data_IF_452423363176
#
_entry.id   IF_452423363176
#
_cell.length_a   1.000
_cell.length_b   1.000
_cell.length_c   1.000
_cell.angle_alpha   90.00
_cell.angle_beta   90.00
_cell.angle_gamma   90.00
#
_symmetry.space_group_name_H-M   'P 1'
#
loop_
_entity.id
_entity.type
_entity.pdbx_description
1 polymer ?
#
# COMPACT_ATOMS: atom_id res chain seq x y z
N UNK A 1 -26.11 -54.25 -29.21
CA UNK A 1 -25.72 -52.91 -29.76
C UNK A 1 -26.26 -51.93 -29.44
N UNK A 2 -26.91 -51.79 -28.10
CA UNK A 2 -27.85 -50.77 -27.63
C UNK A 2 -26.74 -50.51 -26.70
N UNK A 3 -26.56 -52.15 -25.77
CA UNK A 3 -25.59 -51.83 -24.95
C UNK A 3 -24.29 -50.79 -24.61
N UNK A 4 -23.93 -51.08 -26.03
CA UNK A 4 -22.33 -50.28 -25.83
C UNK A 4 -22.85 -48.99 -26.25
N UNK A 5 -23.78 -48.31 -27.11
CA UNK A 5 -24.23 -46.96 -27.59
C UNK A 5 -24.74 -46.31 -25.91
N UNK A 6 -25.44 -46.99 -24.64
CA UNK A 6 -25.59 -46.83 -24.18
C UNK A 6 -24.41 -46.06 -22.72
N UNK A 7 -23.38 -47.16 -23.06
CA UNK A 7 -22.12 -47.06 -22.21
C UNK A 7 -21.57 -45.80 -22.46
N UNK A 8 -21.41 -45.78 -24.29
CA UNK A 8 -20.40 -44.24 -25.06
C UNK A 8 -21.29 -43.28 -24.82
N UNK A 9 -22.78 -43.17 -24.50
CA UNK A 9 -23.09 -42.28 -24.48
C UNK A 9 -22.92 -41.47 -22.69
N UNK A 10 -22.92 -42.69 -21.96
CA UNK A 10 -22.71 -41.98 -20.44
C UNK A 10 -21.35 -41.64 -19.73
N UNK A 11 -20.88 -42.02 -20.77
CA UNK A 11 -19.04 -42.16 -20.59
C UNK A 11 -19.17 -40.87 -21.16
N UNK A 12 -19.70 -40.21 -22.69
CA UNK A 12 -19.84 -39.21 -22.58
C UNK A 12 -20.05 -37.96 -22.25
N UNK A 13 -21.50 -38.09 -21.53
CA UNK A 13 -21.99 -37.40 -20.16
C UNK A 13 -20.87 -36.84 -18.90
N UNK A 14 -20.35 -37.55 -19.06
CA UNK A 14 -19.50 -37.54 -17.47
C UNK A 14 -18.09 -36.82 -17.81
N UNK A 15 -17.76 -36.99 -19.03
CA UNK A 15 -16.66 -36.21 -19.44
C UNK A 15 -16.45 -34.61 -19.94
N UNK A 16 -18.15 -34.70 -20.39
CA UNK A 16 -18.40 -32.78 -20.21
C UNK A 16 -18.76 -32.16 -18.66
N UNK A 17 -19.50 -33.05 -17.97
CA UNK A 17 -19.76 -32.95 -16.39
C UNK A 17 -18.19 -32.20 -15.84
N UNK A 18 -16.75 -33.11 -16.15
CA UNK A 18 -15.70 -33.30 -15.14
C UNK A 18 -15.14 -31.80 -15.77
N UNK A 19 -15.32 -31.70 -17.27
CA UNK A 19 -14.64 -30.87 -18.29
C UNK A 19 -15.29 -29.06 -18.05
N UNK A 20 -16.67 -29.47 -17.72
CA UNK A 20 -17.22 -28.06 -17.45
C UNK A 20 -16.66 -27.54 -15.63
N UNK A 21 -16.48 -28.35 -14.80
CA UNK A 21 -16.42 -27.67 -13.75
C UNK A 21 -14.94 -27.55 -13.59
N UNK A 22 -13.93 -28.41 -13.82
CA UNK A 22 -12.37 -27.92 -13.27
C UNK A 22 -11.84 -26.95 -13.92
N UNK A 23 -12.26 -26.14 -14.77
CA UNK A 23 -11.84 -24.47 -14.71
C UNK A 23 -12.42 -23.69 -13.70
N UNK A 24 -13.60 -24.09 -12.97
CA UNK A 24 -13.90 -23.36 -12.07
C UNK A 24 -13.11 -23.74 -10.67
N UNK A 25 -12.95 -24.64 -10.10
CA UNK A 25 -12.08 -25.67 -9.23
C UNK A 25 -11.20 -24.93 -9.68
N UNK A 26 -10.10 -25.00 -10.96
CA UNK A 26 -8.37 -23.84 -10.93
C UNK A 26 -8.54 -22.81 -10.22
N UNK A 27 -9.66 -22.00 -10.22
CA UNK A 27 -9.48 -20.97 -10.07
C UNK A 27 -10.00 -20.74 -8.79
N UNK A 28 -11.19 -20.83 -8.02
CA UNK A 28 -11.25 -21.22 -6.60
C UNK A 28 -9.87 -21.42 -5.87
N UNK A 29 -8.72 -22.47 -6.28
CA UNK A 29 -7.92 -22.86 -5.77
C UNK A 29 -6.53 -21.91 -6.34
N UNK A 30 -6.98 -20.53 -7.22
CA UNK A 30 -6.21 -19.92 -7.46
C UNK A 30 -6.43 -18.83 -6.61
N UNK A 31 -7.27 -18.11 -6.62
CA UNK A 31 -8.02 -17.14 -5.69
C UNK A 31 -7.44 -17.21 -4.20
N UNK A 32 -8.21 -18.66 -3.96
CA UNK A 32 -7.82 -19.08 -2.67
C UNK A 32 -6.35 -18.67 -2.02
N UNK A 33 -5.52 -18.92 -3.10
CA UNK A 33 -3.98 -19.05 -2.80
C UNK A 33 -3.67 -17.37 -2.58
N UNK A 34 -4.21 -16.58 -3.91
CA UNK A 34 -4.30 -15.31 -4.05
C UNK A 34 -4.36 -14.51 -2.67
N UNK A 35 -5.44 -15.15 -2.16
CA UNK A 35 -6.44 -14.79 -1.01
C UNK A 35 -4.69 -14.25 0.80
N UNK A 36 -4.47 -15.84 0.55
CA UNK A 36 -3.86 -15.85 1.26
C UNK A 36 -2.24 -15.09 1.79
N UNK A 37 -2.12 -14.70 0.18
CA UNK A 37 -0.76 -14.62 -0.30
C UNK A 37 -0.74 -12.81 0.43
N UNK A 38 -1.92 -12.09 0.13
CA UNK A 38 -2.23 -10.89 0.34
C UNK A 38 -2.74 -10.76 2.06
N UNK A 39 -3.39 -11.81 2.36
CA UNK A 39 -3.41 -11.27 3.53
C UNK A 39 -2.19 -11.82 4.46
N UNK A 40 -1.47 -12.74 4.01
CA UNK A 40 0.39 -12.85 4.46
C UNK A 40 1.11 -11.47 4.46
N UNK A 41 1.34 -11.12 3.37
CA UNK A 41 2.27 -9.82 3.01
C UNK A 41 1.74 -8.46 3.51
N UNK A 42 0.19 -8.46 3.67
CA UNK A 42 -0.37 -7.14 3.43
C UNK A 42 0.29 -6.68 5.20
N UNK A 43 -0.15 -7.95 6.42
CA UNK A 43 0.51 -7.66 8.02
C UNK A 43 2.25 -7.25 7.63
N UNK A 44 2.88 -8.29 6.51
CA UNK A 44 4.31 -7.93 6.84
C UNK A 44 4.51 -6.39 6.20
N UNK A 45 4.01 -5.69 5.23
CA UNK A 45 4.21 -4.80 4.54
C UNK A 45 3.84 -3.60 6.07
N UNK A 46 2.50 -3.59 6.60
CA UNK A 46 2.15 -3.29 7.93
C UNK A 46 3.53 -2.57 8.87
N UNK A 47 3.59 -3.98 9.13
CA UNK A 47 4.78 -4.10 10.33
C UNK A 47 6.69 -3.72 9.50
N UNK A 48 6.72 -3.93 7.81
CA UNK A 48 7.98 -3.17 7.59
C UNK A 48 7.73 -1.18 8.18
N UNK A 49 6.38 -1.29 7.39
CA UNK A 49 5.98 0.58 7.34
C UNK A 49 6.22 0.65 8.49
N UNK A 50 6.20 0.35 9.91
CA UNK A 50 5.99 0.59 11.29
C UNK A 50 7.52 0.35 11.71
N UNK A 51 7.68 -0.60 11.69
CA UNK A 51 9.14 -0.51 11.68
C UNK A 51 10.17 0.05 11.19
N UNK A 52 10.28 0.72 10.09
CA UNK A 52 11.17 1.73 9.15
C UNK A 52 12.21 0.21 8.30
N UNK A 53 12.01 -0.66 8.22
CA UNK A 53 12.50 -1.88 7.11
C UNK A 53 13.51 -2.33 7.41
N UNK A 54 14.21 -2.29 9.11
CA UNK A 54 15.82 -2.46 9.48
C UNK A 54 16.05 -3.77 9.10
N UNK A 55 16.85 -4.34 8.18
CA UNK A 55 17.44 -5.51 8.00
C UNK A 55 16.43 -5.80 6.94
N UNK A 56 15.29 -5.44 6.05
CA UNK A 56 14.45 -6.15 5.31
C UNK A 56 15.28 -6.10 3.43
N UNK A 57 16.38 -5.77 3.66
CA UNK A 57 17.38 -5.59 2.75
C UNK A 57 16.60 -6.54 0.86
N UNK A 58 16.19 -7.66 1.58
CA UNK A 58 15.26 -8.89 0.73
C UNK A 58 14.18 -8.15 0.11
N UNK A 59 13.49 -7.59 0.07
CA UNK A 59 12.10 -6.31 -0.61
C UNK A 59 12.89 -6.13 -1.57
N UNK A 60 14.19 -6.21 -1.77
CA UNK A 60 14.94 -4.83 -3.27
C UNK A 60 14.67 -6.38 -4.30
N UNK A 61 14.90 -7.41 -4.33
CA UNK A 61 14.67 -8.37 -4.79
C UNK A 61 12.86 -8.75 -5.49
N UNK A 62 11.89 -7.72 -5.12
CA UNK A 62 10.18 -8.11 -4.87
C UNK A 62 9.69 -6.94 -5.37
N UNK A 63 9.91 -5.90 -5.11
CA UNK A 63 9.77 -4.88 -5.62
C UNK A 63 10.78 -4.10 -6.91
N UNK A 64 10.00 -4.28 -8.00
CA UNK A 64 10.01 -4.33 -9.32
C UNK A 64 10.45 -2.65 -9.70
N UNK A 65 9.32 -1.57 -9.09
CA UNK A 65 9.70 0.05 -9.22
C UNK A 65 8.62 0.32 -8.10
N UNK A 66 8.98 1.90 -7.66
CA UNK A 66 7.91 2.72 -6.89
C UNK A 66 7.67 3.83 -7.54
N UNK A 67 6.68 4.14 -7.68
CA UNK A 67 5.48 5.34 -8.41
C UNK A 67 5.45 6.63 -7.15
N UNK A 68 5.91 7.78 -6.95
CA UNK A 68 5.40 8.35 -6.17
C UNK A 68 4.49 9.76 -7.25
N UNK A 69 2.97 9.50 -6.97
CA UNK A 69 2.51 10.44 -7.99
C UNK A 69 2.14 11.53 -7.57
N UNK A 70 2.24 13.13 -7.53
CA UNK A 70 2.03 14.36 -6.60
C UNK A 70 0.95 14.66 -8.09
N UNK A 71 0.30 15.41 -6.88
CA UNK A 71 -1.42 16.35 -7.94
C UNK A 71 -1.04 17.67 -7.28
N UNK A 72 -0.73 18.56 -8.08
CA UNK A 72 -0.98 20.12 -7.75
C UNK A 72 -2.34 20.32 -8.36
N UNK A 73 -3.09 20.42 -8.17
CA UNK A 73 -4.32 21.21 -8.91
C UNK A 73 -4.74 20.35 -9.81
N UNK A 74 -4.56 20.76 -11.13
CA UNK A 74 -4.49 19.85 -12.15
C UNK A 74 -3.83 19.11 -12.93
N UNK A 75 -2.16 19.60 -12.24
CA UNK A 75 -0.98 19.09 -12.65
C UNK A 75 -0.59 17.76 -12.11
N UNK A 76 -0.50 16.69 -12.65
CA UNK A 76 0.01 16.15 -12.23
C UNK A 76 1.31 15.04 -12.45
N UNK A 77 1.78 14.71 -11.14
CA UNK A 77 3.64 14.72 -11.87
C UNK A 77 3.55 13.05 -11.51
N UNK A 78 4.31 11.98 -12.07
CA UNK A 78 4.94 10.61 -11.59
C UNK A 78 6.49 10.70 -11.72
N UNK A 79 6.84 10.31 -10.40
CA UNK A 79 8.06 9.96 -10.44
C UNK A 79 8.14 8.44 -10.10
N UNK A 80 9.30 7.71 -10.57
CA UNK A 80 9.45 6.41 -11.03
C UNK A 80 10.60 5.96 -10.41
N UNK A 81 10.81 5.01 -9.31
CA UNK A 81 11.81 4.60 -8.53
C UNK A 81 12.14 3.12 -9.02
N UNK A 82 13.40 2.77 -9.21
CA UNK A 82 14.10 1.80 -9.55
C UNK A 82 15.72 1.25 -9.02
N UNK A 83 15.51 0.04 -8.87
CA UNK A 83 16.21 -0.93 -7.92
C UNK A 83 17.75 -0.49 -8.62
N UNK A 84 18.76 0.10 -7.71
CA UNK A 84 20.04 -0.27 -8.55
C UNK A 84 20.29 0.73 -9.30
N UNK A 85 19.28 1.89 -9.16
CA UNK A 85 19.79 3.53 -9.94
C UNK A 85 19.11 4.30 -8.62
N UNK A 86 18.32 4.50 -7.89
CA UNK A 86 17.32 5.32 -7.06
C UNK A 86 16.98 4.40 -5.95
N UNK A 87 17.23 3.52 -5.90
CA UNK A 87 17.37 2.66 -4.24
C UNK A 87 17.94 1.28 -4.18
N UNK A 88 18.86 0.80 -3.25
CA UNK A 88 19.63 -0.42 -3.10
C UNK A 88 19.52 -0.92 -1.40
N UNK A 89 18.50 -1.06 -0.60
CA UNK A 89 18.05 -0.80 0.54
C UNK A 89 16.54 -1.00 0.90
N UNK A 90 15.86 -2.16 1.79
CA UNK A 90 14.60 -2.29 2.23
C UNK A 90 14.25 -1.25 3.03
N UNK A 91 15.00 -0.01 3.66
CA UNK A 91 14.23 0.55 4.04
C UNK A 91 14.30 1.77 3.12
N UNK A 92 15.01 2.30 2.35
CA UNK A 92 14.41 2.92 1.36
C UNK A 92 13.48 3.01 0.44
N UNK A 93 12.78 1.58 0.20
CA UNK A 93 11.58 1.34 -0.57
C UNK A 93 10.78 1.96 0.75
N UNK A 94 10.83 1.39 2.00
CA UNK A 94 9.72 1.89 3.41
C UNK A 94 9.84 3.49 2.73
N UNK A 95 11.09 3.84 3.16
CA UNK A 95 11.04 5.55 3.32
C UNK A 95 10.23 6.10 1.66
N UNK A 96 10.22 5.50 0.40
CA UNK A 96 9.55 6.28 -1.26
C UNK A 96 8.19 5.72 -0.92
N UNK A 97 7.67 5.02 -0.16
CA UNK A 97 6.16 4.43 0.19
C UNK A 97 5.99 5.26 1.10
N UNK A 98 5.71 5.92 2.18
CA UNK A 98 5.41 6.06 3.47
C UNK A 98 5.84 7.76 3.21
N UNK A 99 5.46 8.38 2.34
CA UNK A 99 5.33 9.87 1.75
C UNK A 99 3.83 10.51 2.72
N UNK A 100 3.75 11.53 2.93
CA UNK A 100 2.58 11.93 3.58
C UNK A 100 1.45 11.93 2.22
N UNK A 101 0.08 11.90 2.39
CA UNK A 101 -0.75 11.59 1.58
C UNK A 101 -1.10 13.52 1.19
N UNK A 102 -0.66 14.13 2.33
CA UNK A 102 -1.14 15.56 2.18
C UNK A 102 0.23 16.28 2.28
N UNK A 103 0.73 17.45 1.64
CA UNK A 103 1.97 18.24 2.33
C UNK A 103 1.60 19.98 1.55
N UNK A 104 1.99 20.46 2.77
CA UNK A 104 2.45 21.74 2.16
C UNK A 104 3.62 22.06 1.48
N UNK A 105 3.73 22.44 0.35
CA UNK A 105 5.05 23.33 -0.11
C UNK A 105 5.39 24.35 0.56
N UNK A 106 6.87 24.85 0.50
CA UNK A 106 7.68 25.99 1.03
C UNK A 106 6.63 27.18 0.77
N UNK A 107 6.16 27.20 -0.64
CA UNK A 107 5.50 28.29 -0.67
C UNK A 107 3.39 28.38 0.15
N UNK A 108 3.44 27.32 0.41
CA UNK A 108 1.76 27.00 1.62
C UNK A 108 0.76 26.03 0.12
N UNK A 109 1.69 25.78 -0.91
CA UNK A 109 0.45 24.76 -1.69
C UNK A 109 0.13 23.58 -1.08
N UNK A 110 -0.71 22.74 -1.22
CA UNK A 110 -0.94 22.08 -0.73
C UNK A 110 -0.44 21.39 -2.08
N UNK A 111 0.02 20.19 -1.95
CA UNK A 111 -0.26 18.73 -2.90
C UNK A 111 -0.78 17.26 -2.25
N UNK A 112 -1.17 16.86 -3.08
CA UNK A 112 -2.04 15.23 -2.62
C UNK A 112 -0.72 14.70 -3.53
N UNK A 113 -0.01 13.48 -2.68
CA UNK A 113 0.66 12.15 -2.87
C UNK A 113 0.38 10.78 -2.42
N UNK A 114 0.49 10.39 -3.91
CA UNK A 114 -0.17 9.02 -3.46
C UNK A 114 1.26 7.94 -3.95
N UNK A 115 2.27 7.03 -3.50
CA UNK A 115 2.82 6.23 -3.32
C UNK A 115 2.44 5.00 -3.94
N UNK A 116 2.93 4.54 -4.82
CA UNK A 116 2.22 2.91 -5.16
C UNK A 116 3.81 1.98 -5.58
N UNK A 117 3.82 0.58 -5.00
CA UNK A 117 4.82 -0.07 -5.47
C UNK A 117 4.20 -1.50 -6.40
N UNK A 118 4.75 -1.79 -7.31
CA UNK A 118 4.67 -2.83 -8.20
C UNK A 118 5.73 -3.84 -7.49
N UNK A 119 4.95 -4.91 -7.08
CA UNK A 119 5.60 -6.32 -5.88
C UNK A 119 4.95 -7.53 -6.34
N UNK A 120 6.09 -8.06 -6.27
CA UNK A 120 6.12 -9.58 -6.65
C UNK A 120 5.83 -10.09 -5.55
N UNK A 121 4.81 -11.25 -5.47
CA UNK A 121 4.86 -12.11 -4.00
C UNK A 121 6.68 -12.21 -3.25
N UNK A 122 6.38 -12.05 -2.09
CA UNK A 122 7.66 -12.49 -0.97
C UNK A 122 7.44 -14.09 -0.79
N UNK A 123 5.84 -14.33 -0.32
CA UNK A 123 5.29 -15.79 0.04
C UNK A 123 4.82 -16.62 -1.12
N UNK A 124 4.94 -17.69 -1.24
CA UNK A 124 4.81 -18.70 -2.38
C UNK A 124 6.01 -20.19 -2.82
N UNK A 125 5.44 -20.78 -3.38
CA UNK A 125 6.05 -21.74 -4.17
C UNK A 125 8.04 -21.55 -4.21
N UNK A 126 8.79 -22.14 -4.57
CA UNK A 126 9.93 -21.61 -4.26
C UNK A 126 10.18 -21.27 -5.88
N UNK A 127 9.43 -22.05 -7.01
CA UNK A 127 8.97 -21.90 -8.78
C UNK A 127 8.90 -20.54 -8.57
N UNK A 128 8.37 -19.89 -7.57
CA UNK A 128 7.54 -18.62 -7.54
C UNK A 128 8.09 -17.36 -7.34
N UNK A 129 8.91 -18.26 -6.35
CA UNK A 129 10.13 -17.18 -5.82
C UNK A 129 11.59 -16.76 -6.50
N UNK A 130 11.78 -17.57 -7.89
CA UNK A 130 12.83 -17.41 -8.22
C UNK A 130 12.85 -15.84 -8.92
N UNK A 131 14.60 -15.37 -8.66
CA UNK A 131 14.12 -14.11 -8.83
C UNK A 131 14.15 -13.48 -10.29
N UNK A 132 14.29 -14.44 -11.04
CA UNK A 132 13.78 -14.18 -12.37
C UNK A 132 12.48 -14.38 -13.19
N UNK A 133 11.49 -15.07 -12.24
CA UNK A 133 10.30 -15.18 -13.16
C UNK A 133 8.85 -14.50 -13.22
N UNK A 134 8.84 -14.34 -14.43
CA UNK A 134 8.16 -13.76 -14.84
C UNK A 134 6.57 -13.90 -14.99
N UNK A 135 6.30 -14.77 -14.60
CA UNK A 135 5.47 -15.91 -13.99
C UNK A 135 4.84 -15.56 -12.58
N UNK A 136 5.15 -15.05 -11.70
CA UNK A 136 5.17 -14.66 -10.03
C UNK A 136 3.65 -14.00 -9.93
N UNK A 137 2.89 -14.51 -9.00
CA UNK A 137 2.45 -13.12 -8.64
C UNK A 137 2.40 -12.35 -8.54
N UNK A 138 1.85 -11.10 -9.04
CA UNK A 138 2.57 -10.03 -8.93
C UNK A 138 0.93 -8.84 -8.34
N UNK A 139 1.48 -7.42 -6.94
CA UNK A 139 0.04 -7.25 -7.06
C UNK A 139 0.76 -5.15 -6.55
N UNK A 140 -0.50 -4.40 -6.85
CA UNK A 140 -0.01 -3.45 -6.61
C UNK A 140 -0.17 -2.72 -5.24
N UNK A 141 0.84 -2.18 -4.84
CA UNK A 141 1.05 -1.38 -3.13
C UNK A 141 0.44 -0.39 -3.38
N UNK A 142 -0.21 -0.21 -2.85
CA UNK A 142 -0.78 1.72 -2.76
C UNK A 142 -0.70 1.94 -1.23
N UNK A 143 0.31 3.05 -0.73
CA UNK A 143 0.67 3.06 0.61
C UNK A 143 -0.04 4.96 0.69
N UNK A 144 -1.18 5.22 1.76
CA UNK A 144 -1.42 6.62 1.85
C UNK A 144 -0.86 6.62 3.78
N UNK A 145 -0.16 7.54 3.65
CA UNK A 145 0.27 8.04 5.43
C UNK A 145 -0.24 9.40 5.33
N UNK A 146 -1.30 9.09 6.54
CA UNK A 146 -2.03 10.77 6.75
C UNK A 146 -1.93 10.83 8.35
N UNK A 147 -1.32 12.11 8.71
CA UNK A 147 -1.53 12.69 10.47
C UNK A 147 -3.03 12.42 10.50
N UNK A 148 -3.14 12.29 12.20
CA UNK A 148 -4.32 11.84 12.57
C UNK A 148 -5.20 13.09 13.10
N UNK A 149 -6.13 12.74 13.10
CA UNK A 149 -7.03 14.25 13.60
C UNK A 149 -8.46 13.61 14.31
N UNK A 150 -9.03 13.30 15.69
CA UNK A 150 -10.00 13.02 15.70
C UNK A 150 -11.19 14.14 15.65
N UNK A 151 -10.63 15.13 15.60
CA UNK A 151 -11.76 16.73 15.99
C UNK A 151 -12.13 16.87 14.34
N UNK A 152 -13.35 17.53 14.31
CA UNK A 152 -13.91 17.81 13.25
C UNK A 152 -13.39 19.61 13.35
N UNK A 153 -13.64 20.23 11.55
CA UNK A 153 -13.29 21.70 11.64
C UNK A 153 -14.07 22.28 12.63
N UNK A 154 -14.92 22.19 12.69
CA UNK A 154 -15.78 23.23 13.70
C UNK A 154 -15.45 23.07 15.22
N UNK A 155 -15.49 22.04 15.51
CA UNK A 155 -14.57 21.86 16.97
C UNK A 155 -13.45 22.33 16.88
N UNK A 156 -12.23 22.65 15.98
CA UNK A 156 -11.16 23.33 16.61
C UNK A 156 -11.38 24.73 15.96
N UNK A 157 -12.21 25.24 15.14
CA UNK A 157 -12.68 26.56 14.72
C UNK A 157 -13.01 27.48 16.13
N UNK A 158 -11.98 27.68 16.83
CA UNK A 158 -12.30 28.56 18.23
C UNK A 158 -12.11 30.29 17.72
N UNK A 159 -12.00 30.50 16.04
CA UNK A 159 -12.32 32.10 15.32
C UNK A 159 -13.97 32.12 14.35
N UNK A 160 -14.69 31.37 15.11
CA UNK A 160 -16.23 31.55 14.52
C UNK A 160 -16.55 32.31 15.47
N UNK A 161 -17.13 33.21 14.18
CA UNK A 161 -18.32 33.91 15.00
C UNK A 161 -20.05 33.34 16.03
N UNK A 162 -20.14 34.05 17.05
CA UNK A 162 -21.10 33.90 17.56
C UNK A 162 -20.88 32.93 18.64
N UNK A 163 -19.43 32.40 18.80
CA UNK A 163 -19.14 31.62 20.47
C UNK A 163 -18.94 32.69 21.61
N UNK A 164 -19.33 31.67 22.42
CA UNK A 164 -19.47 32.06 23.86
C UNK A 164 -17.57 32.01 24.41
N UNK A 165 -17.83 32.73 25.32
CA UNK A 165 -16.11 32.73 26.04
C UNK A 165 -15.64 31.24 26.16
N UNK A 166 -16.60 30.63 27.04
CA UNK A 166 -16.64 29.42 27.15
C UNK A 166 -16.19 28.36 25.86
N UNK A 167 -16.82 28.28 24.89
CA UNK A 167 -16.98 27.83 23.91
C UNK A 167 -15.41 28.04 23.07
N UNK A 168 -15.22 29.18 22.64
CA UNK A 168 -13.59 29.72 22.50
C UNK A 168 -12.71 29.35 22.84
N UNK A 169 -12.79 28.75 24.32
CA UNK A 169 -11.62 28.03 25.43
C UNK A 169 -11.94 26.62 25.22
N UNK A 170 -12.59 26.46 24.91
CA UNK A 170 -12.84 24.71 25.24
C UNK A 170 -12.20 24.16 23.36
N UNK A 171 -12.63 25.01 22.64
CA UNK A 171 -12.30 24.72 20.67
C UNK A 171 -10.79 25.42 20.79
N UNK A 172 -10.24 26.06 21.45
CA UNK A 172 -8.93 26.26 21.27
C UNK A 172 -7.80 25.43 22.03
N UNK A 173 -8.16 25.17 23.09
CA UNK A 173 -7.91 23.43 23.72
C UNK A 173 -7.54 22.51 22.64
N UNK A 174 -9.10 21.84 22.18
CA UNK A 174 -9.19 20.91 20.93
C UNK A 174 -8.18 21.39 20.01
N UNK A 175 -7.90 22.59 19.52
CA UNK A 175 -7.06 23.08 18.30
C UNK A 175 -5.72 22.29 19.20
N UNK A 176 -5.09 22.49 20.10
CA UNK A 176 -4.34 22.71 20.71
C UNK A 176 -3.54 20.77 20.55
N UNK A 177 -5.06 20.10 21.10
CA UNK A 177 -4.93 18.61 20.96
C UNK A 177 -4.58 18.54 19.84
N UNK A 178 -5.18 18.88 18.82
CA UNK A 178 -5.47 18.58 17.48
C UNK A 178 -3.98 18.38 16.55
N UNK A 179 -3.22 19.59 16.66
CA UNK A 179 -1.69 19.70 16.60
C UNK A 179 -1.02 18.48 17.19
N UNK A 180 -1.16 18.14 18.38
CA UNK A 180 -0.71 17.35 18.91
C UNK A 180 -0.44 15.60 18.76
N UNK A 181 -1.91 15.62 18.18
CA UNK A 181 -1.84 14.39 17.68
C UNK A 181 -1.32 14.32 15.98
N UNK A 182 -1.94 15.19 15.65
CA UNK A 182 -1.07 15.10 14.26
C UNK A 182 0.05 15.21 13.89
N UNK A 183 1.09 15.64 14.91
CA UNK A 183 2.69 15.14 14.73
C UNK A 183 2.86 14.43 15.28
N UNK A 184 2.22 13.60 16.24
CA UNK A 184 2.90 12.57 17.40
C UNK A 184 2.07 10.96 16.51
N UNK A 185 0.88 11.18 16.08
CA UNK A 185 -0.22 10.11 15.57
C UNK A 185 0.13 9.69 13.66
N UNK A 186 -0.24 8.73 13.49
CA UNK A 186 -0.41 9.15 11.90
C UNK A 186 -1.02 7.35 10.97
N UNK A 187 -2.45 7.56 10.30
CA UNK A 187 -3.28 6.62 9.89
C UNK A 187 -2.52 6.17 8.74
N UNK A 188 -1.83 4.94 8.83
CA UNK A 188 -1.59 4.01 7.66
C UNK A 188 -2.54 3.34 7.27
N UNK A 189 -3.00 3.94 5.27
CA UNK A 189 -3.26 2.75 4.53
C UNK A 189 -3.15 2.26 3.74
N UNK A 190 -2.70 0.81 3.72
CA UNK A 190 -2.02 0.40 2.95
C UNK A 190 -3.24 -0.43 2.05
N UNK A 191 -3.14 -0.73 0.53
CA UNK A 191 -4.03 -1.06 -0.22
C UNK A 191 -3.39 -1.86 -1.53
N UNK A 192 -3.63 -3.28 -1.26
CA UNK A 192 -3.26 -4.61 -2.11
C UNK A 192 -4.05 -4.66 -3.11
N UNK A 193 -3.27 -4.36 -4.98
CA UNK A 193 -4.82 -4.67 -5.54
C UNK A 193 -3.92 -6.13 -6.47
N UNK A 194 -4.98 -6.83 -6.94
CA UNK A 194 -4.42 -7.65 -7.94
C UNK A 194 -5.20 -8.22 -8.98
N UNK A 195 -4.64 -9.23 -9.99
CA UNK A 195 -3.72 -9.25 -10.15
C UNK A 195 -2.81 -7.62 -10.48
N UNK A 196 -1.96 -7.75 -10.77
CA UNK A 196 -1.07 -6.30 -11.44
C UNK A 196 -0.44 -6.56 -12.19
N UNK A 197 -0.11 -5.97 -13.77
CA UNK A 197 0.40 -6.14 -14.71
C UNK A 197 1.01 -5.32 -15.66
N UNK A 198 2.19 -4.69 -15.89
CA UNK A 198 2.96 -3.77 -16.55
C UNK A 198 2.27 -4.13 -18.04
N UNK A 199 2.03 -3.53 -18.43
CA UNK A 199 1.43 -3.60 -19.81
C UNK A 199 2.31 -2.31 -21.49
N UNK A 200 3.38 -2.96 -21.90
CA UNK A 200 4.09 -2.17 -22.60
C UNK A 200 3.60 -0.31 -23.06
N UNK A 201 2.20 -0.55 -23.36
CA UNK A 201 1.31 0.42 -24.01
C UNK A 201 0.72 1.00 -22.88
N UNK A 202 0.01 0.46 -22.37
CA UNK A 202 -1.48 0.83 -21.06
C UNK A 202 -0.67 0.99 -20.17
N UNK A 203 0.58 0.83 -19.78
CA UNK A 203 0.77 1.24 -18.17
C UNK A 203 0.80 0.39 -17.52
N UNK A 204 0.71 0.53 -15.90
CA UNK A 204 0.09 -0.57 -14.77
C UNK A 204 -1.29 -0.65 -15.09
N UNK A 205 -1.94 -1.68 -14.93
CA UNK A 205 -2.71 -2.27 -14.90
C UNK A 205 -3.22 -3.18 -13.67
N UNK A 206 -4.42 -3.12 -12.78
CA UNK A 206 -4.43 -3.93 -12.17
C UNK A 206 -5.71 -4.39 -12.24
N UNK A 207 -6.06 -5.37 -12.14
CA UNK A 207 -7.15 -6.50 -11.62
C UNK A 207 -8.58 -6.00 -10.57
N UNK A 208 -9.80 -6.63 -10.13
CA UNK A 208 -10.78 -6.45 -9.42
C UNK A 208 -10.54 -6.93 -7.86
N UNK A 209 -9.13 -7.73 -7.97
CA UNK A 209 -9.19 -8.51 -6.46
C UNK A 209 -8.40 -7.03 -5.88
N UNK A 210 -8.82 -6.33 -4.49
CA UNK A 210 -8.60 -5.62 -3.85
C UNK A 210 -8.63 -5.94 -2.24
N UNK A 211 -7.24 -5.53 -1.27
CA UNK A 211 -7.72 -5.56 0.16
C UNK A 211 -6.79 -4.32 0.93
N UNK A 212 -7.58 -3.84 1.60
CA UNK A 212 -6.95 -2.69 2.67
C UNK A 212 -6.42 -3.37 4.11
N UNK A 213 -5.03 -2.73 4.76
CA UNK A 213 -5.02 -2.98 5.97
C UNK A 213 -4.94 -1.29 5.89
N UNK A 214 -5.17 -1.16 7.59
CA UNK A 214 -5.71 -0.19 8.29
C UNK A 214 -4.55 0.04 9.53
N UNK A 215 -3.80 0.55 9.80
CA UNK A 215 -3.08 0.41 11.06
C UNK A 215 -3.07 2.10 11.59
N UNK A 216 -3.14 2.62 12.80
CA UNK A 216 -2.86 3.52 13.86
C UNK A 216 -1.49 3.44 14.41
N UNK A 217 -0.56 4.38 14.33
CA UNK A 217 0.52 4.82 14.39
C UNK A 217 1.01 5.74 15.45
N UNK A 218 1.87 5.38 16.46
CA UNK A 218 2.57 6.88 17.02
C UNK A 218 3.86 7.08 17.11
N UNK A 219 4.16 8.13 16.11
CA UNK A 219 5.63 8.62 16.03
C UNK A 219 5.43 9.30 15.13
N UNK A 220 6.49 10.55 14.81
CA UNK A 220 7.35 11.12 13.93
C UNK A 220 7.63 10.94 12.28
N UNK A 221 6.85 11.63 11.67
CA UNK A 221 7.22 11.33 10.11
C UNK A 221 9.12 11.99 10.33
N UNK A 222 9.70 11.34 10.18
CA UNK A 222 11.09 11.97 9.95
C UNK A 222 11.87 12.02 7.89
N UNK A 223 12.86 13.44 8.03
CA UNK A 223 13.17 13.08 6.78
C UNK A 223 14.66 12.38 6.82
N UNK A 224 14.42 11.64 5.86
CA UNK A 224 15.41 10.73 5.47
C UNK A 224 16.45 10.94 3.96
N UNK A 225 16.92 10.86 3.65
CA UNK A 225 17.49 10.55 2.31
C UNK A 225 18.42 9.35 2.15
N UNK A 226 17.41 8.71 0.66
CA UNK A 226 18.15 7.74 0.37
C UNK A 226 19.89 7.61 -0.21
N UNK A 227 20.52 6.11 -0.68
CA UNK A 227 21.95 6.43 -0.98
C UNK A 227 21.97 7.25 -2.20
N UNK A 228 21.22 8.05 -2.70
CA UNK A 228 21.27 8.49 -4.24
C UNK A 228 20.75 10.28 -4.01
N UNK A 229 20.42 10.56 -2.91
CA UNK A 229 20.44 11.44 -3.01
C UNK A 229 18.52 12.33 -2.67
N UNK A 230 17.81 11.11 -2.58
CA UNK A 230 16.81 11.31 -2.78
C UNK A 230 15.91 11.13 -1.87
N UNK A 231 14.67 12.24 -1.64
CA UNK A 231 14.09 12.46 -0.20
C UNK A 231 13.13 10.93 -0.35
N UNK A 232 13.17 10.51 1.03
CA UNK A 232 12.41 9.84 1.63
C UNK A 232 11.89 9.89 3.01
N UNK A 233 10.54 9.46 3.79
CA UNK A 233 9.90 9.92 4.65
C UNK A 233 9.76 8.48 5.15
N UNK A 234 10.66 8.38 6.89
CA UNK A 234 10.11 7.02 7.61
C UNK A 234 9.25 7.62 8.99
N UNK A 235 8.54 6.89 9.14
CA UNK A 235 7.97 6.93 10.47
C UNK A 235 8.78 6.33 11.54
N UNK A 236 9.46 7.12 12.38
CA UNK A 236 10.10 7.17 13.37
C UNK A 236 9.42 6.75 15.15
N UNK A 237 9.12 5.49 16.10
CA UNK A 237 8.96 5.78 17.16
C UNK A 237 9.40 6.52 17.52
N UNK A 238 8.46 7.49 18.71
CA UNK A 238 8.97 8.66 19.27
C UNK A 238 9.99 8.20 20.58
N UNK A 239 11.25 8.73 20.13
CA UNK A 239 12.51 8.41 20.69
C UNK A 239 12.18 9.30 22.02
N UNK A 240 11.70 8.88 23.17
CA UNK A 240 12.25 9.35 24.64
C UNK A 240 13.55 9.51 24.71
N UNK A 241 14.09 11.43 24.86
CA UNK A 241 15.44 11.17 24.78
C UNK A 241 15.43 11.15 26.73
N UNK A 242 15.55 10.12 27.26
CA UNK A 242 15.80 10.18 28.97
C UNK A 242 17.18 11.40 28.58
N UNK A 243 16.51 12.31 29.29
CA UNK A 243 17.73 13.72 29.60
C UNK A 243 18.55 12.94 30.83
#
# INVERSE_FOLDING_TARGET
>A
MVEIAISIAVVAFALVAIIGVLPTGFQVQRENREDTIIGQEGMLWTEAIRNGALGMDYLTNHVEFIQRIERRGTQVQTNTYRFGRDYWRGWEIIGLLTWPKYEEDQNGNWRMVRSQALVRALTGSAADLAPTNQLAFTYLLEVEAMPFNPFTPTQTNWNAGGLSPEETLVRSNYWALARQMEQNAWELKLTLRWPAELHPRLGLRTGQGHRTFRVLRSGVMAAAVTSQGLEARLLKPLQFKAQ
#
